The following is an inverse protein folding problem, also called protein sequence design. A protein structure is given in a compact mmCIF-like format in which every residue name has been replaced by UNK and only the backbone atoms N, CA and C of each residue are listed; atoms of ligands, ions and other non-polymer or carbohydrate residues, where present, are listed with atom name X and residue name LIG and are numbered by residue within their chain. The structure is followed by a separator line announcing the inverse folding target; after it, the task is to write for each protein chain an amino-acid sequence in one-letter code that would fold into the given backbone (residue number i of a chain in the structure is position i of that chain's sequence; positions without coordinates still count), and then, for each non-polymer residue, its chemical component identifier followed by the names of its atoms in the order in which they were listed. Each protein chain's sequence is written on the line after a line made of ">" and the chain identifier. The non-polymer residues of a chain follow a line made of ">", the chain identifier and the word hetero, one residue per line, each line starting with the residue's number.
data_IF_060480879941
#
_entry.id   IF_060480879941
#
_cell.length_a   1.000
_cell.length_b   1.000
_cell.length_c   1.000
_cell.angle_alpha   90.00
_cell.angle_beta   90.00
_cell.angle_gamma   90.00
#
_symmetry.space_group_name_H-M   'P 1'
#
loop_
_entity.id
_entity.type
_entity.pdbx_description
1 polymer ?
#
# COMPACT_ATOMS: atom_id res chain seq x y z
N UNK A 1 4.83 20.88 -19.82
CA UNK A 1 4.58 19.14 -19.03
C UNK A 1 3.85 19.40 -17.39
N UNK A 2 2.11 18.86 -17.94
CA UNK A 2 1.54 19.57 -16.40
C UNK A 2 2.25 17.97 -15.29
N UNK A 3 2.56 18.53 -14.46
CA UNK A 3 2.95 17.63 -13.66
C UNK A 3 1.67 16.74 -12.57
N UNK A 4 1.81 15.57 -12.70
CA UNK A 4 0.59 14.47 -12.30
C UNK A 4 1.06 14.13 -10.72
N UNK A 5 0.57 14.87 -9.74
CA UNK A 5 -0.07 14.47 -8.81
C UNK A 5 -0.57 14.45 -7.75
N UNK A 6 -0.07 13.67 -6.45
CA UNK A 6 -1.63 13.69 -5.10
C UNK A 6 -0.86 14.59 -4.49
N UNK A 7 -1.76 15.72 -3.87
CA UNK A 7 -1.62 16.43 -2.61
C UNK A 7 -1.54 15.67 -1.52
N UNK A 8 -1.52 15.56 -0.68
CA UNK A 8 -1.61 14.91 0.58
C UNK A 8 -2.28 15.66 2.11
N UNK A 9 -3.75 16.05 2.09
CA UNK A 9 -4.18 16.50 2.37
C UNK A 9 -4.14 15.84 4.33
N UNK A 10 -4.17 14.80 4.52
CA UNK A 10 -4.02 14.17 5.33
C UNK A 10 -3.44 13.40 5.47
N UNK A 11 -2.06 12.43 5.77
CA UNK A 11 -1.28 11.83 5.59
C UNK A 11 -1.61 10.52 6.46
N UNK A 12 -2.71 10.39 7.51
CA UNK A 12 -3.02 8.92 7.93
C UNK A 12 -1.90 8.98 9.39
N UNK A 13 -2.03 7.56 9.76
CA UNK A 13 -1.07 7.35 11.00
C UNK A 13 0.19 6.97 10.87
N UNK A 14 0.14 5.83 9.76
CA UNK A 14 1.27 5.17 9.13
C UNK A 14 1.11 4.85 7.60
N UNK A 15 1.32 5.85 6.84
CA UNK A 15 1.48 6.00 5.23
C UNK A 15 2.99 5.91 4.74
N UNK A 16 3.01 4.89 4.17
CA UNK A 16 4.27 4.57 3.38
C UNK A 16 4.01 4.40 1.56
N UNK A 17 5.50 4.46 1.11
CA UNK A 17 5.79 3.44 0.20
C UNK A 17 6.52 2.25 0.18
N UNK A 18 5.55 1.28 -0.20
CA UNK A 18 6.05 -0.09 -0.70
C UNK A 18 6.15 -0.93 -1.29
N UNK A 19 7.45 -1.71 -1.73
CA UNK A 19 7.40 -2.34 -2.63
C UNK A 19 7.63 -3.75 -2.48
N UNK A 20 8.33 -4.68 -3.19
CA UNK A 20 8.80 -6.13 -2.57
C UNK A 20 9.89 -6.02 -2.03
N UNK A 21 10.34 -5.01 -1.52
CA UNK A 21 11.56 -5.19 -0.55
C UNK A 21 12.79 -4.91 -1.11
N UNK A 22 13.63 -5.43 -0.10
CA UNK A 22 15.18 -5.29 -0.60
C UNK A 22 15.63 -6.76 -0.18
N UNK A 23 16.21 -7.70 -0.76
CA UNK A 23 16.57 -8.68 -1.21
C UNK A 23 18.23 -8.70 -0.71
N UNK A 24 18.91 -9.53 0.24
CA UNK A 24 20.86 -10.27 -0.21
C UNK A 24 21.40 -9.13 0.69
N UNK A 25 20.60 -8.37 1.96
CA UNK A 25 21.10 -7.42 2.21
C UNK A 25 21.58 -7.34 3.88
N UNK A 26 21.01 -9.05 4.43
CA UNK A 26 20.98 -9.14 5.99
C UNK A 26 22.23 -9.04 6.48
N UNK A 27 23.49 -9.63 5.57
CA UNK A 27 24.74 -9.36 6.01
C UNK A 27 25.33 -8.25 6.36
N UNK A 28 24.63 -6.99 5.58
CA UNK A 28 25.02 -5.52 6.10
C UNK A 28 23.95 -5.01 7.16
N UNK A 29 23.43 -5.71 8.07
CA UNK A 29 22.10 -5.33 8.93
C UNK A 29 20.67 -4.76 8.14
N UNK A 30 21.05 -4.06 6.82
CA UNK A 30 19.69 -3.85 6.17
C UNK A 30 18.69 -4.09 6.18
N UNK A 31 17.45 -3.88 6.70
CA UNK A 31 16.37 -4.84 7.02
C UNK A 31 15.33 -5.13 5.37
N UNK A 32 14.79 -6.73 5.15
CA UNK A 32 14.03 -6.58 3.60
C UNK A 32 12.94 -5.37 3.67
N UNK A 33 12.24 -4.78 4.55
CA UNK A 33 11.17 -4.26 4.65
C UNK A 33 10.26 -4.66 3.14
N UNK A 34 9.54 -3.56 2.52
CA UNK A 34 8.32 -4.19 1.54
C UNK A 34 7.06 -4.17 2.02
N UNK A 35 6.04 -4.46 1.34
CA UNK A 35 4.88 -4.88 1.72
C UNK A 35 4.53 -5.45 2.81
N UNK A 36 3.80 -5.02 3.63
CA UNK A 36 3.62 -6.11 5.10
C UNK A 36 2.58 -7.66 4.69
N UNK A 37 1.29 -7.24 3.79
CA UNK A 37 0.63 -8.01 3.17
C UNK A 37 0.71 -8.07 2.11
N UNK A 38 1.81 -8.90 1.20
CA UNK A 38 2.23 -9.22 -0.12
C UNK A 38 0.92 -9.67 -0.98
N UNK A 39 -0.32 -10.36 -0.76
CA UNK A 39 -1.02 -10.78 -1.13
C UNK A 39 -2.02 -9.66 -1.52
N UNK A 40 -2.38 -8.64 -0.77
CA UNK A 40 -2.63 -7.49 -1.42
C UNK A 40 -2.29 -6.21 -1.79
N UNK A 41 -0.89 -6.11 -1.27
CA UNK A 41 -0.13 -5.49 -2.80
C UNK A 41 -0.10 -6.29 -4.06
N UNK A 42 0.03 -6.99 -4.15
CA UNK A 42 -0.09 -7.53 -5.50
C UNK A 42 -1.26 -7.34 -6.37
N UNK A 43 -2.43 -7.82 -5.76
CA UNK A 43 -4.17 -7.23 -6.01
C UNK A 43 -3.98 -5.85 -6.43
N UNK A 44 -3.53 -5.46 -5.37
CA UNK A 44 -3.89 -3.77 -6.09
C UNK A 44 -2.97 -3.10 -7.42
N UNK A 45 -1.80 -3.93 -7.37
CA UNK A 45 -1.04 -4.01 -8.82
C UNK A 45 -1.66 -4.38 -9.83
N UNK A 46 -2.38 -5.57 -9.75
CA UNK A 46 -2.66 -6.13 -10.51
C UNK A 46 -4.23 -5.87 -11.10
N UNK A 47 -4.74 -5.16 -10.29
CA UNK A 47 -5.81 -4.64 -10.77
C UNK A 47 -5.93 -2.83 -11.13
N UNK A 48 -4.95 -2.44 -10.90
CA UNK A 48 -4.54 -1.24 -11.16
C UNK A 48 -3.76 -1.33 -12.79
N UNK A 49 -3.51 -2.40 -12.98
CA UNK A 49 -2.87 -3.07 -14.61
C UNK A 49 -1.17 -2.79 -14.65
N UNK A 50 -0.65 -2.59 -14.11
CA UNK A 50 0.73 -2.59 -13.32
C UNK A 50 1.32 -3.75 -13.41
N UNK A 51 2.98 -3.80 -13.54
CA UNK A 51 3.67 -4.75 -13.37
C UNK A 51 3.34 -4.83 -11.69
N UNK A 52 3.69 -6.13 -11.11
CA UNK A 52 3.21 -7.04 -10.25
C UNK A 52 4.36 -6.17 -8.81
N UNK A 53 5.34 -5.89 -9.07
CA UNK A 53 6.06 -5.15 -8.60
C UNK A 53 6.66 -3.79 -8.35
N UNK A 54 6.01 -2.81 -8.80
CA UNK A 54 5.48 -1.93 -8.44
C UNK A 54 5.23 -1.03 -7.45
N UNK A 55 5.54 0.00 -6.76
CA UNK A 55 5.83 0.81 -5.73
C UNK A 55 4.12 0.99 -5.32
N UNK A 56 3.61 1.32 -4.26
CA UNK A 56 1.78 1.22 -4.00
C UNK A 56 1.98 1.90 -2.61
N UNK A 57 0.78 2.72 -2.31
CA UNK A 57 0.82 3.37 -0.74
C UNK A 57 0.67 2.61 0.24
N UNK A 58 1.51 2.30 1.30
CA UNK A 58 0.88 1.29 2.14
C UNK A 58 0.21 1.72 3.54
N UNK A 59 -0.60 1.97 4.19
CA UNK A 59 -0.86 2.42 5.40
C UNK A 59 -1.52 1.63 6.16
N UNK A 60 -1.57 2.20 7.89
CA UNK A 60 -2.17 1.05 8.85
C UNK A 60 -3.24 2.01 9.67
N UNK A 61 -4.31 1.55 10.07
CA UNK A 61 -5.86 1.88 10.55
C UNK A 61 -6.32 2.70 10.10
N UNK A 62 -5.52 4.81 10.17
CA UNK A 62 -5.84 5.17 9.44
C UNK A 62 -5.43 5.46 8.20
N UNK A 63 -5.83 5.67 6.71
CA UNK A 63 -4.91 6.12 5.46
C UNK A 63 -4.80 7.68 5.63
N UNK A 64 -4.49 7.46 4.13
CA UNK A 64 -4.36 9.42 3.84
C UNK A 64 -5.58 10.14 3.26
N UNK A 65 -5.70 10.82 3.31
CA UNK A 65 -6.45 11.44 2.65
C UNK A 65 -5.68 12.52 1.18
N UNK A 66 -6.49 12.03 -0.02
CA UNK A 66 -5.01 12.77 -1.24
C UNK A 66 -6.26 13.55 -2.11
N UNK A 67 -5.95 14.36 -2.35
CA UNK A 67 -6.17 15.42 -3.95
C UNK A 67 -5.62 14.73 -5.16
N UNK A 68 -6.47 14.73 -5.80
CA UNK A 68 -5.33 14.64 -7.11
C UNK A 68 -5.35 15.79 -8.14
N UNK A 69 -3.91 15.90 -8.73
CA UNK A 69 -3.75 17.29 -10.08
C UNK A 69 -3.39 16.22 -11.07
N UNK A 70 -4.10 16.17 -12.22
CA UNK A 70 -3.74 16.06 -13.33
C UNK A 70 -4.77 15.58 -13.91
N UNK A 71 -4.95 14.89 -15.42
CA UNK A 71 -5.76 14.74 -16.35
C UNK A 71 -6.96 13.37 -15.79
N UNK A 72 -6.55 12.56 -15.34
CA UNK A 72 -7.29 11.80 -15.69
C UNK A 72 -6.91 10.47 -14.98
N UNK A 73 -6.71 9.50 -13.87
CA UNK A 73 -6.09 8.41 -13.33
C UNK A 73 -7.03 7.24 -12.81
N UNK A 74 -6.46 6.24 -12.75
CA UNK A 74 -7.62 4.98 -11.89
C UNK A 74 -6.34 5.04 -11.02
N UNK A 75 -7.15 4.25 -9.63
CA UNK A 75 -6.60 4.15 -8.39
C UNK A 75 -7.70 2.71 -8.01
N UNK A 76 -6.93 2.07 -7.31
CA UNK A 76 -7.88 1.22 -6.30
C UNK A 76 -7.14 1.15 -4.91
N UNK A 77 -8.21 0.38 -4.37
CA UNK A 77 -7.88 -0.25 -2.93
C UNK A 77 -7.79 -1.22 -2.33
N UNK A 78 -6.92 -1.81 -1.57
CA UNK A 78 -7.23 -3.13 -1.18
C UNK A 78 -6.95 -3.26 0.60
N UNK A 79 -7.57 -4.90 0.36
CA UNK A 79 -7.50 -4.69 2.40
C UNK A 79 -8.89 -4.59 2.44
N UNK A 80 -9.15 -4.84 4.00
CA UNK A 80 -10.73 -5.03 4.52
C UNK A 80 -10.61 -3.04 4.89
N UNK A 81 -10.78 -2.11 4.19
CA UNK A 81 -10.77 -0.62 4.25
C UNK A 81 -11.73 -0.07 4.03
N UNK A 82 -12.03 1.19 5.08
CA UNK A 82 -13.72 1.87 4.23
C UNK A 82 -12.75 3.36 4.12
N UNK A 83 -13.26 3.49 2.67
CA UNK A 83 -12.54 4.96 2.13
C UNK A 83 -13.78 5.48 1.02
N UNK A 84 -13.63 6.69 1.02
CA UNK A 84 -14.32 7.22 0.32
C UNK A 84 -13.74 7.99 -1.00
N UNK A 85 -14.67 8.35 -2.21
CA UNK A 85 -14.50 8.67 -3.44
C UNK A 85 -15.10 10.10 -3.52
N UNK A 86 -14.45 11.16 -3.49
CA UNK A 86 -15.07 12.65 -3.46
C UNK A 86 -14.99 13.18 -4.67
N UNK A 87 -15.65 13.22 -5.65
CA UNK A 87 -15.71 14.30 -7.05
C UNK A 87 -16.35 15.34 -6.52
N UNK A 88 -16.60 16.18 -7.89
CA UNK A 88 -16.79 17.84 -8.10
C UNK A 88 -18.43 17.39 -7.53
N UNK A 89 -19.11 16.66 -8.21
CA UNK A 89 -20.56 16.38 -8.31
C UNK A 89 -20.90 15.28 -7.08
N UNK A 90 -20.25 14.82 -6.14
CA UNK A 90 -20.68 13.84 -5.28
C UNK A 90 -19.76 12.84 -4.57
N UNK A 91 -19.83 12.76 -3.53
CA UNK A 91 -19.33 11.84 -2.17
C UNK A 91 -19.56 10.26 -3.06
N UNK A 92 -19.09 9.12 -2.48
CA UNK A 92 -19.21 7.73 -2.80
C UNK A 92 -18.46 6.58 -1.46
N UNK A 93 -18.87 5.84 -1.38
CA UNK A 93 -18.58 5.21 -0.56
C UNK A 93 -18.00 4.35 -1.51
N UNK A 94 -16.32 3.74 -1.33
CA UNK A 94 -15.75 3.12 -2.07
C UNK A 94 -15.51 1.57 -1.60
N UNK A 95 -15.42 0.85 -2.99
CA UNK A 95 -15.75 -0.77 -2.17
C UNK A 95 -14.03 -1.43 -3.11
N UNK A 96 -13.58 -2.00 -2.05
CA UNK A 96 -12.16 -2.32 -2.35
C UNK A 96 -12.25 -3.59 -2.86
N UNK A 97 -10.79 -3.68 -3.68
CA UNK A 97 -10.43 -4.24 -5.47
C UNK A 97 -11.45 -4.08 -6.32
N UNK A 98 -12.00 -2.94 -6.49
CA UNK A 98 -12.66 -2.20 -7.32
C UNK A 98 -11.92 -0.88 -8.00
N UNK A 99 -11.70 -0.70 -8.82
CA UNK A 99 -10.97 0.41 -9.52
C UNK A 99 -12.15 1.54 -9.61
N UNK A 100 -11.47 2.91 -9.31
CA UNK A 100 -12.21 4.05 -9.52
C UNK A 100 -11.18 5.18 -10.30
N UNK A 101 -11.64 5.62 -11.09
CA UNK A 101 -11.46 6.75 -11.98
C UNK A 101 -11.43 8.04 -11.19
N UNK A 102 -10.16 8.63 -11.18
CA UNK A 102 -9.95 9.96 -10.45
C UNK A 102 -9.65 11.19 -12.25
N UNK A 103 -10.60 12.45 -11.51
CA UNK A 103 -9.65 13.53 -12.67
C UNK A 103 -9.28 14.49 -11.90
N UNK A 104 -9.14 15.95 -12.35
CA UNK A 104 -8.22 16.53 -12.07
C UNK A 104 -9.19 17.46 -10.66
N UNK A 105 -9.21 17.54 -9.39
CA UNK A 105 -9.24 17.95 -8.15
C UNK A 105 -10.28 17.09 -7.63
N UNK A 106 -10.39 15.40 -7.73
CA UNK A 106 -10.60 14.76 -6.98
C UNK A 106 -10.35 13.92 -6.04
N UNK A 107 -10.98 13.62 -5.09
CA UNK A 107 -9.70 13.65 -3.84
C UNK A 107 -10.34 11.35 -3.63
N UNK A 108 -9.67 11.20 -3.05
CA UNK A 108 -9.69 9.87 -2.45
C UNK A 108 -9.35 10.11 -0.55
N UNK A 109 -10.04 9.95 0.22
CA UNK A 109 -9.92 9.42 1.88
C UNK A 109 -10.26 8.74 2.27
N UNK A 110 -9.20 8.06 3.03
CA UNK A 110 -9.18 6.79 3.64
C UNK A 110 -9.27 7.20 4.99
N UNK A 111 -10.63 5.93 5.81
CA UNK A 111 -11.24 6.63 6.84
C UNK A 111 -10.35 5.59 7.75
N UNK A 112 -10.63 4.17 7.21
CA UNK A 112 -9.83 3.52 8.42
C UNK A 112 -9.78 1.70 8.31
N UNK A 113 -8.74 1.07 8.40
CA UNK A 113 -9.04 -0.50 8.17
C UNK A 113 -9.79 -0.93 9.48
N UNK A 114 -10.66 -2.08 8.84
CA UNK A 114 -11.20 -2.77 9.87
C UNK A 114 -10.71 -3.84 10.64
N UNK A 115 -10.93 -4.86 10.15
CA UNK A 115 -10.54 -6.15 10.77
C UNK A 115 -9.01 -6.20 10.63
N UNK A 116 -8.24 -5.77 9.52
CA UNK A 116 -7.06 -6.15 9.26
C UNK A 116 -6.58 -4.61 9.22
N UNK A 117 -5.07 -4.62 9.94
CA UNK A 117 -4.02 -3.86 10.36
C UNK A 117 -3.86 -2.67 8.96
N UNK A 118 -3.38 -3.55 7.62
CA UNK A 118 -2.99 -2.39 6.65
C UNK A 118 -4.04 -2.76 5.48
N UNK A 119 -3.94 -1.47 4.89
CA UNK A 119 -4.32 -1.07 3.13
C UNK A 119 -3.49 -0.83 2.53
N UNK A 120 -3.60 -1.18 1.57
CA UNK A 120 -2.96 -0.54 0.03
C UNK A 120 -3.38 0.30 -1.23
N UNK A 121 -3.12 1.23 -1.51
CA UNK A 121 -3.65 2.04 -2.83
C UNK A 121 -2.47 1.77 -4.14
N UNK A 122 -3.09 1.34 -4.98
CA UNK A 122 -2.39 1.25 -6.21
C UNK A 122 -3.21 2.72 -7.16
N UNK A 123 -2.00 2.90 -7.96
CA UNK A 123 -2.66 3.63 -9.09
C UNK A 123 -2.28 3.43 -10.57
N UNK A 124 -3.29 3.12 -11.24
CA UNK A 124 -2.81 3.07 -12.42
C UNK A 124 -1.27 3.66 -13.84
N UNK A 125 -0.08 3.44 -13.27
CA UNK A 125 0.92 3.98 -13.11
C UNK A 125 1.98 3.74 -12.54
N UNK A 126 3.50 4.57 -12.84
CA UNK A 126 4.60 4.55 -11.87
C UNK A 126 4.87 5.94 -10.93
N UNK A 127 4.80 6.10 -9.88
CA UNK A 127 4.99 6.55 -8.85
C UNK A 127 6.45 7.19 -8.98
N UNK A 128 6.72 8.72 -8.82
CA UNK A 128 8.21 8.98 -9.15
C UNK A 128 9.22 8.94 -7.68
N UNK A 129 9.31 8.00 -7.44
CA UNK A 129 10.03 7.56 -6.36
C UNK A 129 11.81 6.96 -6.32
N UNK A 130 12.51 8.24 -4.99
CA UNK A 130 13.92 7.73 -5.66
C UNK A 130 14.17 5.95 -4.48
N UNK A 131 14.39 5.31 -5.26
CA UNK A 131 15.29 3.69 -5.15
C UNK A 131 16.34 4.08 -4.02
N UNK A 132 16.70 2.88 -2.81
CA UNK A 132 17.34 3.00 -2.40
C UNK A 132 18.15 1.39 -2.24
N UNK A 133 19.18 0.83 -2.17
CA UNK A 133 19.43 -0.62 -2.83
C UNK A 133 18.13 -1.10 -3.51
N UNK A 134 17.89 -0.52 -4.57
CA UNK A 134 16.68 -1.94 -5.39
C UNK A 134 15.75 -1.07 -5.20
N UNK A 135 15.30 -0.91 -3.78
CA UNK A 135 13.80 -0.38 -3.29
C UNK A 135 13.18 0.89 -2.91
N UNK A 136 12.27 1.12 -3.21
CA UNK A 136 11.35 2.19 -2.32
C UNK A 136 11.21 1.85 -1.06
N UNK A 137 11.07 0.98 -0.59
CA UNK A 137 10.25 0.57 0.94
C UNK A 137 10.92 1.51 1.76
N UNK A 138 9.64 2.14 2.56
CA UNK A 138 10.15 3.06 3.60
C UNK A 138 10.00 2.16 4.52
N UNK A 139 11.36 2.41 5.46
CA UNK A 139 11.30 1.67 6.69
C UNK A 139 11.99 2.47 8.14
N UNK A 140 10.80 3.08 8.68
CA UNK A 140 10.91 4.04 9.32
C UNK A 140 11.90 4.18 10.56
N UNK A 141 11.84 3.16 10.89
CA UNK A 141 13.18 2.71 12.27
C UNK A 141 14.65 2.63 11.71
N UNK A 142 14.27 2.27 10.23
CA UNK A 142 15.92 2.56 9.85
C UNK A 142 16.75 3.72 9.37
N UNK A 143 15.22 4.62 9.05
CA UNK A 143 15.00 5.79 8.21
C UNK A 143 16.11 5.35 6.52
N UNK A 144 15.32 4.30 5.99
CA UNK A 144 15.80 3.59 4.50
C UNK A 144 14.68 3.73 3.91
N UNK A 145 14.50 4.02 2.49
CA UNK A 145 13.40 4.28 1.35
C UNK A 145 13.47 5.50 0.94
N UNK A 146 12.49 5.70 0.07
CA UNK A 146 12.05 6.50 -0.55
C UNK A 146 11.56 7.66 0.69
N UNK A 147 11.15 9.37 0.54
CA UNK A 147 10.90 9.77 1.14
C UNK A 147 12.45 10.11 2.49
N UNK A 148 13.32 9.57 2.17
CA UNK A 148 14.47 10.07 3.17
C UNK A 148 14.08 8.68 4.58
N UNK A 149 13.48 7.49 3.92
CA UNK A 149 12.99 6.76 5.28
C UNK A 149 12.47 7.31 6.32
N UNK A 150 11.18 8.37 6.06
CA UNK A 150 10.20 8.61 6.87
C UNK A 150 8.95 8.57 6.18
N UNK A 151 7.89 8.01 6.80
CA UNK A 151 6.53 8.39 6.70
C UNK A 151 5.97 9.53 6.29
N UNK A 152 4.89 9.72 5.33
CA UNK A 152 4.34 10.87 4.44
C UNK A 152 3.86 11.34 5.45
N UNK A 153 3.76 12.85 5.42
CA UNK A 153 3.11 13.89 5.53
C UNK A 153 2.14 15.01 5.30
N UNK A 154 1.37 15.27 5.82
CA UNK A 154 0.49 16.55 4.60
C UNK A 154 1.24 17.31 4.47
N UNK A 155 0.70 18.35 3.39
CA UNK A 155 1.63 19.25 2.66
C UNK A 155 2.54 18.77 1.72
N UNK A 156 2.73 16.93 1.75
CA UNK A 156 3.30 16.69 0.69
C UNK A 156 3.12 16.14 -0.61
N UNK A 157 3.70 16.30 -1.74
CA UNK A 157 2.82 15.78 -2.66
C UNK A 157 3.88 14.04 -3.71
N UNK A 158 2.84 13.29 -3.79
CA UNK A 158 3.44 12.40 -4.30
C UNK A 158 3.00 12.27 -6.13
N UNK A 159 4.07 12.34 -6.69
CA UNK A 159 4.60 12.82 -7.89
C UNK A 159 4.47 10.99 -8.42
N UNK A 160 3.73 11.45 -9.90
CA UNK A 160 3.49 10.48 -10.93
C UNK A 160 4.46 10.42 -12.03
N UNK A 161 5.44 9.78 -12.04
CA UNK A 161 6.11 9.82 -13.45
C UNK A 161 5.67 9.24 -14.59
N UNK A 162 4.75 8.30 -14.53
CA UNK A 162 4.04 7.46 -15.59
C UNK A 162 2.81 7.15 -15.16
N UNK A 163 1.74 7.79 -15.94
CA UNK A 163 0.07 7.49 -16.24
C UNK A 163 -0.23 6.27 -17.23
N UNK A 164 -0.85 5.13 -17.37
CA UNK A 164 -0.80 4.09 -18.03
C UNK A 164 -2.50 4.53 -19.04
N UNK A 165 -2.11 4.49 -20.04
CA UNK A 165 -3.16 5.19 -21.12
C UNK A 165 -4.60 4.20 -21.08
N UNK A 166 -4.54 2.94 -21.28
CA UNK A 166 -5.47 1.96 -20.66
C UNK A 166 -6.13 2.08 -19.19
N UNK A 167 -6.89 2.94 -18.96
CA UNK A 167 -7.89 3.19 -17.71
C UNK A 167 -9.02 1.83 -17.31
N UNK A 168 -8.77 0.48 -17.90
CA UNK A 168 -10.05 -0.15 -17.73
C UNK A 168 -10.23 -0.46 -16.76
N UNK A 169 -11.68 -0.58 -15.90
CA UNK A 169 -12.15 -0.72 -14.67
C UNK A 169 -12.49 -2.33 -14.71
N UNK A 170 -11.68 -2.57 -13.62
CA UNK A 170 -11.45 -3.65 -13.27
C UNK A 170 -12.02 -3.74 -11.27
N UNK A 171 -12.59 -5.08 -11.27
CA UNK A 171 -13.21 -5.54 -10.21
C UNK A 171 -13.28 -6.97 -9.96
N UNK A 172 -12.82 -7.31 -8.64
CA UNK A 172 -12.66 -8.89 -8.03
C UNK A 172 -14.06 -8.80 -7.05
N UNK A 173 -14.18 -9.65 -6.94
CA UNK A 173 -15.15 -10.63 -5.89
C UNK A 173 -14.35 -11.06 -4.70
N UNK A 174 -13.34 -10.01 -4.06
CA UNK A 174 -12.80 -10.93 -3.13
C UNK A 174 -13.07 -10.87 -1.80
N UNK A 175 -13.41 -12.84 -1.44
CA UNK A 175 -14.10 -13.13 0.06
C UNK A 175 -12.62 -13.07 0.85
N UNK A 176 -12.78 -12.78 1.96
CA UNK A 176 -11.63 -12.73 3.18
C UNK A 176 -12.36 -14.43 3.39
N UNK A 177 -11.34 -15.76 3.05
CA UNK A 177 -12.04 -16.78 4.29
C UNK A 177 -11.61 -16.38 5.53
N UNK A 178 -12.45 -17.26 6.22
CA UNK A 178 -12.40 -17.41 8.19
C UNK A 178 -11.27 -18.07 8.23
N UNK A 179 -10.21 -17.77 8.54
CA UNK A 179 -8.87 -18.66 9.29
C UNK A 179 -8.92 -18.95 10.11
N UNK A 180 -9.36 -20.49 10.31
CA UNK A 180 -9.78 -21.43 11.54
C UNK A 180 -8.33 -22.06 12.50
N UNK A 181 -7.87 -21.95 11.75
CA UNK A 181 -6.27 -22.78 11.87
C UNK A 181 -5.43 -21.66 11.20
N UNK A 182 -4.16 -21.31 12.17
CA UNK A 182 -2.72 -20.92 11.96
C UNK A 182 -1.53 -22.18 11.55
N UNK A 183 -1.40 -22.18 10.41
CA UNK A 183 -0.33 -23.36 10.18
C UNK A 183 0.71 -22.66 10.25
N UNK A 184 1.43 -23.23 10.89
CA UNK A 184 3.45 -22.68 11.48
C UNK A 184 4.20 -23.95 10.97
N UNK A 185 5.28 -23.42 10.73
CA UNK A 185 6.42 -24.32 10.71
C UNK A 185 7.07 -24.29 11.66
N UNK A 186 8.26 -25.18 12.20
CA UNK A 186 8.47 -25.02 13.06
C UNK A 186 10.48 -24.70 13.28
N UNK A 187 10.58 -23.53 13.81
CA UNK A 187 11.33 -22.88 13.30
C UNK A 187 13.06 -23.19 13.79
N UNK A 188 14.31 -23.07 13.50
CA UNK A 188 15.42 -23.61 14.38
C UNK A 188 15.30 -22.98 16.02
N UNK A 189 14.77 -22.08 16.45
CA UNK A 189 14.66 -21.71 18.05
C UNK A 189 13.30 -22.56 18.70
N UNK A 190 12.67 -23.39 17.70
CA UNK A 190 11.70 -24.07 18.68
C UNK A 190 11.89 -25.32 19.57
N UNK A 191 13.35 -25.70 19.70
CA UNK A 191 14.01 -26.46 20.55
C UNK A 191 14.50 -26.19 21.88
N UNK A 192 14.47 -24.57 21.78
CA UNK A 192 14.84 -23.88 23.04
C UNK A 192 13.59 -23.71 24.24
N UNK A 193 12.27 -23.50 23.44
CA UNK A 193 11.05 -24.02 24.53
C UNK A 193 11.50 -25.39 25.10
N UNK A 194 10.73 -24.58 26.37
CA UNK A 194 9.89 -26.11 27.49
C UNK A 194 9.22 -26.68 27.05
N UNK A 195 9.31 -27.73 27.23
CA UNK A 195 7.96 -29.13 26.99
C UNK A 195 6.56 -28.53 27.16
N UNK A 196 6.67 -27.49 28.04
CA UNK A 196 5.16 -27.14 28.57
C UNK A 196 4.99 -25.31 27.40
N UNK A 197 6.22 -24.99 27.20
CA UNK A 197 5.64 -23.99 26.74
C UNK A 197 5.68 -24.19 24.99
N UNK A 198 6.08 -25.67 24.21
CA UNK A 198 5.57 -26.00 23.46
C UNK A 198 4.08 -26.96 23.35
N UNK A 199 3.81 -26.91 24.59
CA UNK A 199 2.90 -27.77 24.66
C UNK A 199 1.42 -26.31 24.86
N UNK A 200 1.79 -25.51 24.92
CA UNK A 200 0.87 -24.15 25.39
C UNK A 200 0.71 -23.37 24.30
N UNK A 201 1.89 -23.70 22.88
CA UNK A 201 2.07 -22.82 21.96
C UNK A 201 1.52 -23.75 20.67
N UNK A 202 1.34 -24.84 20.69
CA UNK A 202 0.71 -25.83 19.60
C UNK A 202 -0.82 -25.97 20.56
#
# INVERSE_FOLDING_TARGET
>A
MDNNFFEILRAGINTTFQDKGRNNLYHMGIPFSGAMDNRNYLLANKLAGNQLDLPVVEFAYQGPHLKFYGHQINIVVTGDVVFKVITKDREIDGNCYETYQLEKEDEINILSTNKSVYGYMAISGELDLKLQWGSCSINTKANIGSNNGKKLDSGQKINISKINQNLEKKKIDYKNSKIENIRIIKGKNFDYFSEKGKKDFL
#
